data_IF_115800879235
#
_entry.id   IF_115800879235
#
_cell.length_a   1.000
_cell.length_b   1.000
_cell.length_c   1.000
_cell.angle_alpha   90.00
_cell.angle_beta   90.00
_cell.angle_gamma   90.00
#
_symmetry.space_group_name_H-M   'P 1'
#
loop_
_entity.id
_entity.type
_entity.pdbx_description
1 polymer ?
#
# COMPACT_ATOMS: atom_id res chain seq x y z
N UNK A 1 -6.89 20.60 3.12
CA UNK A 1 -7.70 19.15 2.72
C UNK A 1 -7.60 17.79 3.53
N UNK A 2 -8.81 17.92 4.69
CA UNK A 2 -8.81 16.82 5.17
C UNK A 2 -9.09 15.91 4.80
N UNK A 3 -7.76 14.39 4.65
CA UNK A 3 -8.14 13.27 4.29
C UNK A 3 -9.57 12.56 5.73
N UNK A 4 -10.41 12.40 5.15
CA UNK A 4 -11.71 11.69 5.48
C UNK A 4 -11.39 10.77 6.05
N UNK A 5 -11.49 10.63 7.61
CA UNK A 5 -10.51 9.65 8.60
C UNK A 5 -11.53 8.38 8.52
N UNK A 6 -13.09 9.14 8.15
CA UNK A 6 -14.03 7.85 8.33
C UNK A 6 -13.79 6.78 6.78
N UNK A 7 -12.89 7.16 6.34
CA UNK A 7 -12.16 5.90 5.29
C UNK A 7 -10.70 5.11 5.24
N UNK A 8 -10.38 5.45 6.66
CA UNK A 8 -9.03 4.71 7.11
C UNK A 8 -9.18 3.77 8.06
N UNK A 9 -8.64 2.90 7.75
CA UNK A 9 -8.74 1.57 8.92
C UNK A 9 -8.86 2.09 10.18
N UNK A 10 -8.84 1.12 11.41
CA UNK A 10 -9.02 1.29 13.06
C UNK A 10 -7.93 0.22 13.33
N UNK A 11 -7.78 0.63 14.75
CA UNK A 11 -6.97 -0.90 14.76
C UNK A 11 -7.89 -2.31 15.25
N UNK A 12 -9.66 -2.13 15.45
CA UNK A 12 -10.29 -3.31 15.35
C UNK A 12 -10.92 -3.54 13.64
N UNK A 13 -10.51 -2.92 12.62
CA UNK A 13 -10.42 -3.41 11.39
C UNK A 13 -10.31 -4.25 10.99
N UNK A 14 -10.59 -5.39 10.31
CA UNK A 14 -9.87 -6.77 9.78
C UNK A 14 -9.69 -6.12 8.52
N UNK A 15 -8.23 -6.14 8.19
CA UNK A 15 -7.88 -5.72 6.61
C UNK A 15 -8.71 -6.55 5.27
N UNK A 16 -9.15 -7.19 5.61
CA UNK A 16 -9.79 -8.18 4.27
C UNK A 16 -11.24 -7.32 3.72
N UNK A 17 -11.92 -7.18 4.91
CA UNK A 17 -13.16 -6.52 5.09
C UNK A 17 -12.96 -4.84 4.66
N UNK A 18 -12.40 -4.47 5.50
CA UNK A 18 -12.01 -2.88 5.63
C UNK A 18 -11.49 -2.85 3.84
N UNK A 19 -10.74 -3.53 3.31
CA UNK A 19 -10.27 -3.09 2.21
C UNK A 19 -11.03 -3.09 1.30
N UNK A 20 -12.16 -4.56 1.08
CA UNK A 20 -13.29 -4.85 -0.06
C UNK A 20 -14.30 -3.71 0.35
N UNK A 21 -14.64 -3.11 1.72
CA UNK A 21 -15.32 -2.02 1.89
C UNK A 21 -14.66 -0.43 1.12
N UNK A 22 -13.41 -0.79 0.99
CA UNK A 22 -13.04 0.54 0.76
C UNK A 22 -12.72 0.63 -0.74
N UNK A 23 -12.50 -0.16 -0.94
CA UNK A 23 -12.65 -0.92 -2.52
C UNK A 23 -14.06 -0.65 -3.37
N UNK A 24 -15.04 -0.84 -3.13
CA UNK A 24 -16.80 -0.62 -3.46
C UNK A 24 -16.64 1.25 -3.48
N UNK A 25 -15.86 2.06 -2.81
CA UNK A 25 -16.10 3.47 -2.77
C UNK A 25 -14.83 4.12 -3.62
N UNK A 26 -14.38 3.37 -4.50
CA UNK A 26 -13.13 4.13 -5.38
C UNK A 26 -13.64 3.27 -6.97
N UNK A 27 -13.65 4.46 -7.90
CA UNK A 27 -13.82 4.72 -8.74
C UNK A 27 -13.17 3.24 -9.48
N UNK A 28 -14.06 2.80 -10.56
CA UNK A 28 -13.55 1.40 -11.07
C UNK A 28 -12.23 1.13 -12.39
N UNK A 29 -12.03 2.14 -12.41
CA UNK A 29 -10.52 2.76 -13.37
C UNK A 29 -9.66 2.62 -12.28
N UNK A 30 -9.62 2.92 -11.48
CA UNK A 30 -8.45 3.44 -10.11
C UNK A 30 -8.06 2.15 -9.49
N UNK A 31 -9.34 1.16 -8.92
CA UNK A 31 -9.46 -0.15 -8.45
C UNK A 31 -8.33 -1.08 -8.48
N UNK A 32 -7.56 -1.00 -9.57
CA UNK A 32 -6.50 -2.03 -9.74
C UNK A 32 -5.29 -1.34 -9.23
N UNK A 33 -5.23 -0.11 -8.96
CA UNK A 33 -3.76 0.59 -8.72
C UNK A 33 -3.93 0.68 -7.15
N UNK A 34 -5.07 0.89 -6.52
CA UNK A 34 -5.60 0.32 -5.47
C UNK A 34 -5.10 -0.99 -4.39
N UNK A 35 -5.77 -1.34 -5.17
CA UNK A 35 -5.79 -2.97 -5.02
C UNK A 35 -4.09 -2.90 -5.05
N UNK A 36 -2.97 -2.89 -5.60
CA UNK A 36 -1.60 -3.14 -5.86
C UNK A 36 -0.89 -2.00 -5.11
N UNK A 37 -1.65 -1.08 -4.66
CA UNK A 37 -0.83 -0.49 -3.12
C UNK A 37 -1.29 -1.18 -1.94
N UNK A 38 -2.49 -1.78 -2.06
CA UNK A 38 -2.73 -2.46 -0.76
C UNK A 38 -1.98 -3.47 -0.57
N UNK A 39 -1.50 -4.37 -1.94
CA UNK A 39 -1.05 -5.66 -1.80
C UNK A 39 0.71 -5.53 -1.25
N UNK A 40 1.20 -3.96 -1.76
CA UNK A 40 2.39 -3.73 -1.61
C UNK A 40 2.57 -3.08 -0.08
N UNK A 41 1.66 -2.33 0.60
CA UNK A 41 1.70 -2.70 2.35
C UNK A 41 1.82 -3.62 2.74
N UNK A 42 1.04 -5.07 2.27
CA UNK A 42 0.66 -6.06 3.38
C UNK A 42 1.94 -7.40 2.74
N UNK A 43 2.52 -6.64 1.57
CA UNK A 43 4.14 -7.48 1.52
C UNK A 43 5.13 -6.99 2.11
N UNK A 44 5.57 -5.33 2.39
CA UNK A 44 6.27 -4.66 2.78
C UNK A 44 6.26 -5.52 4.22
N UNK A 45 5.17 -5.33 5.31
CA UNK A 45 4.79 -5.35 6.13
C UNK A 45 5.08 -6.68 6.94
N UNK A 46 5.11 -7.98 5.52
CA UNK A 46 5.51 -8.85 5.80
C UNK A 46 6.99 -9.43 5.82
N UNK A 47 7.40 -8.71 5.09
CA UNK A 47 9.26 -8.66 4.76
C UNK A 47 9.43 -8.06 5.91
N UNK A 48 8.87 -7.21 6.83
CA UNK A 48 9.56 -6.44 7.69
C UNK A 48 9.11 -7.76 9.39
N UNK A 49 7.96 -8.30 9.45
CA UNK A 49 8.03 -9.90 10.17
C UNK A 49 8.79 -10.62 10.16
N UNK A 50 9.04 -11.08 8.98
CA UNK A 50 9.79 -12.24 8.82
C UNK A 50 11.65 -11.69 8.85
N UNK A 51 11.77 -10.83 8.57
CA UNK A 51 13.10 -9.47 8.87
C UNK A 51 13.60 -10.09 10.21
N UNK A 52 12.55 -9.57 11.09
CA UNK A 52 12.27 -9.81 12.66
C UNK A 52 12.65 -11.33 13.45
N UNK A 53 11.67 -12.71 12.68
CA UNK A 53 11.94 -13.35 12.81
C UNK A 53 12.86 -14.05 12.56
N UNK A 54 13.93 -13.77 11.54
CA UNK A 54 14.97 -14.82 11.10
C UNK A 54 16.27 -13.90 11.37
N UNK A 55 16.16 -12.71 11.87
CA UNK A 55 17.32 -12.44 12.25
C UNK A 55 18.09 -11.16 11.86
N UNK A 56 17.44 -10.55 10.63
CA UNK A 56 17.92 -9.91 9.07
C UNK A 56 18.25 -8.29 9.49
N UNK A 57 19.48 -8.06 9.54
CA UNK A 57 19.92 -6.32 9.28
C UNK A 57 19.11 -5.39 9.13
N UNK A 58 17.97 -5.70 7.97
CA UNK A 58 16.89 -5.07 7.44
C UNK A 58 15.96 -5.02 8.16
N UNK A 59 15.72 -4.93 9.21
CA UNK A 59 14.72 -4.43 9.85
C UNK A 59 14.41 -2.69 10.28
N UNK A 60 13.11 -2.08 9.82
CA UNK A 60 12.80 -0.76 9.73
C UNK A 60 11.81 -0.58 10.54
N UNK A 61 11.51 0.30 11.37
CA UNK A 61 11.07 1.33 12.08
C UNK A 61 9.74 1.52 11.17
N UNK A 62 9.16 2.10 11.81
CA UNK A 62 7.78 2.52 11.15
C UNK A 62 8.24 3.70 9.98
N UNK A 63 8.35 4.25 10.12
CA UNK A 63 8.70 5.87 9.16
C UNK A 63 9.87 5.06 7.59
N UNK A 64 10.66 4.40 8.10
CA UNK A 64 11.52 3.84 7.38
C UNK A 64 10.62 2.76 6.44
N UNK A 65 9.66 2.03 7.32
CA UNK A 65 8.92 0.94 5.84
C UNK A 65 7.84 1.87 5.56
N UNK A 66 7.29 3.20 5.83
CA UNK A 66 6.41 3.73 5.23
C UNK A 66 6.97 4.41 3.73
N UNK A 67 8.23 4.84 4.17
CA UNK A 67 9.40 5.62 2.89
C UNK A 67 9.14 4.28 2.01
N UNK A 68 9.92 3.07 2.64
CA UNK A 68 9.87 1.74 1.42
C UNK A 68 8.79 1.76 0.79
N UNK A 69 7.40 1.74 1.36
CA UNK A 69 6.39 1.74 0.37
C UNK A 69 5.74 2.46 -0.36
N UNK A 70 6.69 3.79 -0.07
CA UNK A 70 6.69 5.10 -1.44
C UNK A 70 7.77 4.84 -2.48
N UNK A 71 8.93 4.72 -1.78
CA UNK A 71 9.93 4.56 -2.98
C UNK A 71 9.51 3.36 -4.18
N UNK A 72 9.11 1.48 -3.07
CA UNK A 72 8.33 0.90 -4.23
C UNK A 72 7.55 0.92 -5.50
N UNK A 73 6.28 1.65 -4.57
CA UNK A 73 5.16 2.35 -5.14
C UNK A 73 5.73 3.47 -6.30
N UNK A 74 6.36 4.39 -6.23
CA UNK A 74 7.28 5.23 -7.31
C UNK A 74 8.11 4.03 -8.49
N UNK A 75 8.71 3.18 -7.73
CA UNK A 75 9.35 2.19 -8.78
C UNK A 75 8.37 1.37 -9.31
N UNK A 76 7.32 1.03 -8.85
CA UNK A 76 6.92 0.02 -10.08
C UNK A 76 5.97 1.18 -10.99
N UNK A 77 5.91 2.28 -10.36
CA UNK A 77 5.35 3.60 -11.31
C UNK A 77 5.88 3.45 -12.71
N UNK A 78 7.11 3.56 -12.33
CA UNK A 78 8.04 3.85 -13.44
C UNK A 78 8.52 2.85 -14.38
N UNK A 79 7.83 1.55 -14.03
CA UNK A 79 8.36 0.39 -14.60
C UNK A 79 7.13 -0.37 -15.46
N UNK A 80 6.07 0.95 -15.56
CA UNK A 80 4.73 0.53 -15.82
C UNK A 80 3.75 -0.89 -15.35
N UNK A 81 4.07 -0.94 -14.11
CA UNK A 81 3.09 -1.73 -13.24
C UNK A 81 1.76 -1.33 -13.08
N UNK A 82 1.62 -0.11 -13.23
CA UNK A 82 0.28 0.93 -12.78
C UNK A 82 -0.89 0.94 -13.96
N UNK A 83 -0.34 0.38 -15.22
CA UNK A 83 -1.34 0.03 -16.28
C UNK A 83 -1.94 1.20 -16.71
N UNK A 84 -1.63 2.12 -16.55
CA UNK A 84 -1.97 3.31 -17.14
C UNK A 84 -0.78 4.40 -18.09
N UNK A 85 -1.54 4.39 -19.58
CA UNK A 85 -1.15 5.55 -20.66
C UNK A 85 -0.45 7.07 -19.95
N UNK A 86 0.55 7.40 -20.23
CA UNK A 86 1.33 8.59 -19.45
C UNK A 86 0.18 9.73 -19.51
N UNK A 87 -0.18 10.53 -18.28
CA UNK A 87 -0.76 11.60 -17.98
C UNK A 87 0.05 12.17 -18.72
N UNK A 88 -0.51 13.31 -19.89
CA UNK A 88 0.21 14.33 -20.30
C UNK A 88 0.26 15.76 -19.19
N UNK A 89 1.22 16.44 -18.96
CA UNK A 89 1.25 17.82 -18.31
C UNK A 89 0.14 18.14 -18.32
#
# INVERSE_FOLDING_TARGET
MGLRMELCPTYESRLVQWWTEARKRIHKQTRKGFDTFMMLICWTLWKQRNARVFGSSQIKNEWETVDLIFDDLRTWATAGAFGGRSIPE
#
